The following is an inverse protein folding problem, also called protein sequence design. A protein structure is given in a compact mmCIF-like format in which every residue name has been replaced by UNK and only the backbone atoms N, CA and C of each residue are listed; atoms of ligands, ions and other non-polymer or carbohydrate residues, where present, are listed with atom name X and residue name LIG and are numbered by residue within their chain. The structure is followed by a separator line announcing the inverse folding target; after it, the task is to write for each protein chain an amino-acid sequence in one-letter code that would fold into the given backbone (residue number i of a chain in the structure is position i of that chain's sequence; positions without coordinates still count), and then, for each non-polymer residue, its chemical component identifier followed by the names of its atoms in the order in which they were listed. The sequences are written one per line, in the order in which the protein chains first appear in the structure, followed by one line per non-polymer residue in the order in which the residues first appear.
data_IF_055350620308
#
_entry.id   IF_055350620308
#
_cell.length_a   1.000
_cell.length_b   1.000
_cell.length_c   1.000
_cell.angle_alpha   90.00
_cell.angle_beta   90.00
_cell.angle_gamma   90.00
#
_symmetry.space_group_name_H-M   'P 1'
#
loop_
_entity.id
_entity.type
_entity.pdbx_description
1 polymer ?
#
# COMPACT_ATOMS: atom_id res chain seq x y z
N UNK A 1 15.48 25.71 32.63
CA UNK A 1 14.56 25.66 32.89
C UNK A 1 14.64 24.12 31.53
N UNK A 2 14.55 23.28 31.52
CA UNK A 2 14.64 21.84 31.57
C UNK A 2 13.28 21.32 30.62
N UNK A 3 13.11 21.63 29.78
CA UNK A 3 11.59 20.65 28.89
C UNK A 3 11.81 20.69 27.60
N UNK A 4 12.43 21.57 26.88
CA UNK A 4 12.79 21.54 25.51
C UNK A 4 12.80 20.00 24.68
N UNK A 5 12.44 19.33 23.65
CA UNK A 5 13.23 18.38 22.76
C UNK A 5 12.91 17.17 23.20
N UNK A 6 11.63 16.41 23.98
CA UNK A 6 10.91 14.86 23.48
C UNK A 6 9.62 15.42 22.66
N UNK A 7 9.44 15.67 21.19
CA UNK A 7 8.48 16.09 21.25
C UNK A 7 7.03 14.90 21.02
N UNK A 8 7.55 13.77 21.11
CA UNK A 8 6.96 12.42 21.55
C UNK A 8 7.32 12.04 23.28
N UNK A 9 6.35 11.65 23.41
CA UNK A 9 6.36 10.97 25.21
C UNK A 9 7.17 9.43 24.58
N UNK A 10 7.45 8.73 25.59
CA UNK A 10 8.65 7.45 25.63
C UNK A 10 7.52 6.36 24.56
N UNK A 11 6.35 6.05 25.37
CA UNK A 11 5.61 5.29 24.81
C UNK A 11 5.04 5.51 23.09
N UNK A 12 4.85 6.83 22.80
CA UNK A 12 4.53 7.44 21.51
C UNK A 12 4.72 7.06 20.98
N UNK A 13 6.72 7.29 20.87
CA UNK A 13 8.02 6.78 20.14
C UNK A 13 7.69 5.53 20.08
N UNK A 14 7.59 4.21 20.66
CA UNK A 14 7.28 3.24 20.09
C UNK A 14 6.03 2.75 19.41
N UNK A 15 5.00 3.67 19.51
CA UNK A 15 4.18 3.65 18.50
C UNK A 15 4.15 4.20 17.37
N UNK A 16 5.20 5.60 17.25
CA UNK A 16 5.83 5.92 15.79
C UNK A 16 6.92 4.77 14.99
N UNK A 17 7.48 4.22 15.65
CA UNK A 17 8.61 3.09 15.69
C UNK A 17 7.33 1.97 14.99
N UNK A 18 6.77 1.01 15.72
CA UNK A 18 6.16 -0.03 15.10
C UNK A 18 5.20 0.35 13.68
N UNK A 19 4.42 1.76 13.76
CA UNK A 19 3.82 2.32 12.62
C UNK A 19 4.55 2.42 11.13
N UNK A 20 5.77 2.98 11.83
CA UNK A 20 7.20 2.85 10.54
C UNK A 20 7.10 1.90 9.81
N UNK A 21 7.41 0.35 10.76
CA UNK A 21 7.92 -0.48 10.30
C UNK A 21 6.68 -1.21 9.64
N UNK A 22 5.81 -1.54 10.18
CA UNK A 22 4.37 -1.82 9.46
C UNK A 22 4.50 -1.17 8.10
N UNK A 23 3.98 0.20 8.12
CA UNK A 23 4.40 0.99 6.31
C UNK A 23 5.97 0.37 6.16
N UNK A 24 6.84 0.15 5.91
CA UNK A 24 7.81 -0.98 5.32
C UNK A 24 7.69 -2.11 4.61
N UNK A 25 6.81 -3.10 5.82
CA UNK A 25 6.34 -4.29 5.74
C UNK A 25 5.43 -3.96 4.15
N UNK A 26 4.65 -2.77 4.08
CA UNK A 26 3.33 -2.73 3.65
C UNK A 26 4.06 -2.46 1.88
N UNK A 27 4.87 -1.72 2.57
CA UNK A 27 5.78 -1.04 0.78
C UNK A 27 6.63 -2.07 0.35
N UNK A 28 6.80 -3.10 0.73
CA UNK A 28 7.74 -4.53 0.54
C UNK A 28 6.80 -5.32 -0.11
N UNK A 29 5.13 -5.68 0.35
CA UNK A 29 3.90 -6.29 -0.47
C UNK A 29 3.40 -5.38 -1.44
N UNK A 30 3.49 -4.05 -1.46
CA UNK A 30 2.99 -3.39 -2.23
C UNK A 30 3.78 -3.89 -3.94
N UNK A 31 5.23 -3.71 -3.89
CA UNK A 31 6.32 -4.23 -4.37
C UNK A 31 6.19 -5.57 -4.89
N UNK A 32 6.00 -6.37 -4.15
CA UNK A 32 6.45 -7.52 -4.30
C UNK A 32 5.00 -8.34 -5.48
N UNK A 33 3.36 -7.96 -4.79
CA UNK A 33 2.49 -8.11 -4.67
C UNK A 33 2.09 -7.06 -6.78
N UNK A 34 2.83 -6.21 -6.45
CA UNK A 34 2.48 -5.37 -8.05
C UNK A 34 3.61 -6.47 -9.01
N UNK A 35 4.56 -6.92 -8.83
CA UNK A 35 5.59 -7.67 -9.92
C UNK A 35 5.06 -9.15 -9.99
N UNK A 36 4.49 -9.64 -9.11
CA UNK A 36 3.43 -10.88 -9.10
C UNK A 36 2.40 -10.76 -9.98
N UNK A 37 1.29 -9.51 -9.90
CA UNK A 37 0.23 -9.43 -10.79
C UNK A 37 0.79 -9.37 -12.30
N UNK A 38 1.73 -8.47 -12.45
CA UNK A 38 2.21 -8.40 -14.07
C UNK A 38 2.44 -9.79 -14.49
N UNK A 39 3.70 -10.43 -13.98
CA UNK A 39 4.21 -11.73 -14.44
C UNK A 39 2.61 -12.86 -14.18
N UNK A 40 2.22 -13.23 -13.44
CA UNK A 40 1.15 -13.50 -13.58
C UNK A 40 0.05 -13.26 -15.13
N UNK A 41 -0.77 -11.71 -14.89
CA UNK A 41 -1.31 -11.46 -16.01
C UNK A 41 -0.37 -11.70 -17.49
N UNK A 42 1.02 -11.54 -17.60
CA UNK A 42 1.70 -11.79 -18.95
C UNK A 42 1.61 -13.69 -19.47
N UNK A 43 1.75 -14.09 -17.52
CA UNK A 43 1.35 -16.18 -18.20
C UNK A 43 0.29 -15.80 -18.96
N UNK A 44 -0.97 -15.70 -18.82
CA UNK A 44 -2.56 -15.28 -18.85
C UNK A 44 -2.51 -15.07 -20.18
N UNK A 45 -1.83 -14.24 -20.98
CA UNK A 45 -1.84 -13.73 -21.85
C UNK A 45 -1.12 -15.19 -23.14
N UNK A 46 0.25 -15.76 -22.61
CA UNK A 46 0.83 -16.82 -22.85
C UNK A 46 0.05 -18.16 -22.75
N UNK A 47 -0.67 -18.60 -21.96
CA UNK A 47 -1.72 -19.39 -21.96
C UNK A 47 -3.04 -19.44 -22.92
N UNK A 48 -3.31 -18.28 -22.90
CA UNK A 48 -4.16 -18.27 -24.13
C UNK A 48 -3.84 -18.23 -25.61
N UNK A 49 -2.61 -17.52 -25.53
CA UNK A 49 -1.70 -17.59 -27.12
C UNK A 49 -1.85 -19.79 -27.06
N UNK A 50 -1.42 -20.14 -25.82
CA UNK A 50 -1.32 -21.87 -26.00
C UNK A 50 -2.64 -22.32 -26.24
N UNK A 51 -3.37 -22.44 -25.94
CA UNK A 51 -5.33 -22.52 -26.11
C UNK A 51 -4.92 -22.67 -27.56
N UNK A 52 -4.81 -21.45 -27.81
CA UNK A 52 -5.25 -20.89 -29.62
C UNK A 52 -4.78 -22.13 -30.51
N UNK A 53 -3.44 -22.23 -30.23
CA UNK A 53 -2.48 -23.30 -30.67
C UNK A 53 -2.94 -24.76 -31.11
N UNK A 54 -3.27 -25.49 -29.77
CA UNK A 54 -3.82 -26.59 -29.27
C UNK A 54 -4.76 -27.38 -30.37
N UNK A 55 -4.54 -28.04 -31.50
CA UNK A 55 -5.56 -29.04 -32.06
C UNK A 55 -7.01 -29.13 -31.42
N UNK A 56 -8.44 -28.74 -31.82
CA UNK A 56 -9.38 -28.36 -31.10
C UNK A 56 -9.83 -30.19 -30.85
N UNK A 57 -9.27 -31.12 -31.51
CA UNK A 57 -9.38 -32.71 -31.43
C UNK A 57 -9.13 -33.03 -29.81
N UNK A 58 -8.02 -32.15 -29.44
CA UNK A 58 -7.67 -32.14 -28.01
C UNK A 58 -8.17 -31.95 -26.98
N UNK A 59 -9.37 -32.17 -26.85
CA UNK A 59 -10.39 -32.11 -25.88
C UNK A 59 -10.08 -32.06 -24.48
N UNK A 60 -9.62 -32.93 -24.10
CA UNK A 60 -8.49 -33.05 -22.54
C UNK A 60 -7.83 -31.99 -22.11
N UNK A 61 -6.78 -31.78 -23.54
CA UNK A 61 -5.74 -30.54 -23.44
C UNK A 61 -6.65 -28.87 -23.56
N UNK A 62 -7.86 -29.21 -23.79
CA UNK A 62 -8.27 -27.58 -23.70
C UNK A 62 -9.01 -27.62 -22.11
N UNK A 63 -9.54 -28.38 -22.11
CA UNK A 63 -10.29 -28.52 -20.64
C UNK A 63 -9.26 -28.02 -19.50
N UNK A 64 -7.71 -28.79 -19.52
CA UNK A 64 -7.31 -28.71 -18.41
C UNK A 64 -6.28 -27.45 -18.25
N UNK A 65 -6.48 -26.70 -19.71
CA UNK A 65 -5.62 -25.72 -19.82
C UNK A 65 -6.95 -24.62 -19.67
N UNK A 66 -8.23 -24.79 -19.83
CA UNK A 66 -9.09 -23.70 -18.84
C UNK A 66 -9.22 -23.88 -17.31
N UNK A 67 -8.61 -25.25 -17.07
CA UNK A 67 -8.98 -24.72 -15.33
C UNK A 67 -7.42 -23.57 -14.75
N UNK A 68 -6.44 -23.89 -16.02
CA UNK A 68 -4.96 -23.31 -15.54
C UNK A 68 -5.43 -21.57 -15.83
N UNK A 69 -6.13 -21.25 -16.55
CA UNK A 69 -6.32 -20.04 -17.38
C UNK A 69 -7.44 -19.24 -16.05
N UNK A 70 -8.09 -20.24 -15.66
CA UNK A 70 -9.00 -19.86 -14.29
C UNK A 70 -8.32 -19.42 -13.01
N UNK A 71 -7.49 -20.23 -12.80
CA UNK A 71 -6.47 -20.58 -11.63
C UNK A 71 -5.79 -18.91 -11.32
N UNK A 72 -5.46 -18.67 -12.86
CA UNK A 72 -4.74 -17.93 -13.12
C UNK A 72 -5.20 -16.21 -13.23
N UNK A 73 -6.17 -16.53 -13.86
CA UNK A 73 -7.03 -15.08 -13.73
C UNK A 73 -7.57 -14.79 -11.81
N UNK A 74 -7.86 -16.01 -11.15
CA UNK A 74 -8.01 -15.79 -9.79
C UNK A 74 -6.68 -15.17 -9.10
N UNK A 75 -5.38 -15.58 -9.50
CA UNK A 75 -4.09 -15.33 -8.99
C UNK A 75 -3.84 -13.77 -9.43
N UNK A 76 -3.98 -13.29 -10.94
CA UNK A 76 -3.82 -11.77 -11.08
C UNK A 76 -4.98 -11.03 -10.21
N UNK A 77 -6.38 -11.13 -9.92
CA UNK A 77 -7.26 -10.77 -9.29
C UNK A 77 -6.50 -10.40 -7.74
N UNK A 78 -6.00 -11.89 -7.01
CA UNK A 78 -5.83 -11.68 -5.55
C UNK A 78 -4.53 -11.07 -5.52
N UNK A 79 -3.73 -11.07 -6.44
CA UNK A 79 -2.33 -10.17 -6.08
C UNK A 79 -2.55 -8.64 -6.53
N UNK A 80 -3.58 -8.28 -7.04
CA UNK A 80 -3.97 -6.89 -7.86
C UNK A 80 -4.56 -6.43 -6.30
N UNK A 81 -5.80 -7.38 -5.13
CA UNK A 81 -6.46 -6.82 -4.17
C UNK A 81 -5.18 -6.79 -3.08
N UNK A 82 -4.00 -7.93 -3.03
CA UNK A 82 -2.95 -7.70 -2.19
C UNK A 82 -2.27 -5.96 -1.79
N UNK A 83 -1.83 -5.64 -3.44
CA UNK A 83 -1.06 -3.77 -3.77
C UNK A 83 -2.62 -3.06 -2.94
N UNK A 84 -3.81 -3.45 -3.36
CA UNK A 84 -4.76 -2.29 -3.05
C UNK A 84 -5.51 -2.70 -1.98
N UNK A 85 -5.20 -3.33 -0.40
CA UNK A 85 -5.11 -3.29 0.90
C UNK A 85 -3.75 -3.20 1.46
N UNK A 86 -2.82 -3.64 1.01
CA UNK A 86 -1.62 -2.75 1.15
C UNK A 86 -1.49 -1.36 1.03
N UNK A 87 -1.60 -0.56 -0.02
CA UNK A 87 -1.68 0.69 -0.11
C UNK A 87 -2.82 1.51 1.00
N UNK A 88 -4.00 0.86 1.31
CA UNK A 88 -4.54 1.55 1.76
C UNK A 88 -4.18 1.01 3.59
N UNK A 89 -3.44 0.12 4.08
CA UNK A 89 -2.50 -0.03 5.20
C UNK A 89 -1.77 1.13 5.56
N UNK A 90 -0.95 1.08 4.03
CA UNK A 90 0.08 2.37 4.36
C UNK A 90 -0.40 3.81 4.76
N UNK A 91 -1.56 4.06 3.91
CA UNK A 91 -2.35 5.27 4.14
C UNK A 91 -2.81 5.72 5.22
N UNK A 92 -3.48 4.07 5.85
CA UNK A 92 -4.29 4.34 7.69
C UNK A 92 -2.94 4.57 8.76
N UNK A 93 -1.88 4.16 8.31
CA UNK A 93 -0.65 4.51 9.11
C UNK A 93 -0.30 5.71 9.01
N UNK A 94 0.02 6.60 7.80
CA UNK A 94 0.19 7.90 7.60
C UNK A 94 -0.65 8.68 8.40
N UNK A 95 -2.20 8.70 7.98
CA UNK A 95 -2.64 9.22 8.72
C UNK A 95 -2.48 8.73 10.63
N UNK A 96 -2.70 7.68 11.22
CA UNK A 96 -2.04 7.45 12.65
C UNK A 96 -1.19 8.48 12.75
N UNK A 97 0.37 8.46 11.82
CA UNK A 97 1.53 8.84 12.20
C UNK A 97 0.97 10.62 12.08
N UNK A 98 0.36 11.19 11.51
CA UNK A 98 0.37 12.70 11.78
C UNK A 98 -0.63 12.95 12.67
N UNK A 99 -1.59 12.31 12.93
CA UNK A 99 -2.45 11.79 14.64
C UNK A 99 -1.07 12.38 15.35
N UNK A 100 -0.54 11.08 15.68
CA UNK A 100 0.27 11.49 16.86
C UNK A 100 1.32 12.08 16.95
N UNK A 101 2.07 13.01 15.67
CA UNK A 101 2.84 14.24 15.43
C UNK A 101 2.01 15.39 15.91
N UNK A 102 0.69 15.74 15.46
CA UNK A 102 0.01 16.88 15.88
C UNK A 102 -0.87 16.90 16.84
N UNK A 103 -1.13 15.92 17.89
CA UNK A 103 -1.09 15.60 19.25
C UNK A 103 -0.52 16.68 19.85
N UNK A 104 0.97 17.19 20.35
CA UNK A 104 1.59 17.98 20.51
C UNK A 104 1.73 19.20 20.33
N UNK A 105 1.48 19.29 18.69
CA UNK A 105 1.42 20.77 18.00
C UNK A 105 0.16 21.93 18.85
N UNK A 106 1.08 23.26 18.92
CA UNK A 106 -0.27 23.89 19.33
C UNK A 106 -0.51 25.08 18.68
N UNK A 107 -1.75 23.50 17.79
CA UNK A 107 -2.57 24.81 16.66
C UNK A 107 -4.12 24.03 16.53
N UNK A 108 -5.27 24.95 16.17
CA UNK A 108 -6.03 24.99 16.38
C UNK A 108 -6.91 23.42 15.60
N UNK A 109 -8.19 23.02 16.16
CA UNK A 109 -8.20 21.66 16.27
C UNK A 109 -8.33 21.15 14.90
N UNK A 110 -9.48 22.54 13.78
CA UNK A 110 -9.71 22.38 12.57
C UNK A 110 -8.40 21.82 11.26
N UNK A 111 -7.38 22.73 12.15
CA UNK A 111 -5.79 22.53 11.33
C UNK A 111 -5.36 21.60 11.14
N UNK A 112 -5.33 21.27 12.81
CA UNK A 112 -4.58 19.70 12.68
C UNK A 112 -5.69 18.41 11.99
N UNK A 113 -6.65 18.78 12.05
CA UNK A 113 -7.63 17.54 11.18
C UNK A 113 -7.49 17.83 9.54
N UNK A 114 -7.57 18.90 9.18
CA UNK A 114 -6.85 19.17 7.68
C UNK A 114 -5.58 18.90 7.62
N UNK A 115 -4.68 19.14 8.41
CA UNK A 115 -3.35 18.20 8.23
C UNK A 115 -2.78 17.06 8.21
N UNK A 116 -4.10 16.51 9.25
CA UNK A 116 -3.80 14.96 9.25
C UNK A 116 -4.34 14.14 8.24
N UNK A 117 -5.44 14.87 7.30
CA UNK A 117 -6.85 14.56 6.02
C UNK A 117 -5.50 14.42 4.67
N UNK A 118 -4.72 15.40 4.73
CA UNK A 118 -3.92 15.77 3.65
C UNK A 118 -3.60 15.13 2.66
N UNK A 119 -4.01 14.77 1.36
CA UNK A 119 -3.04 13.93 0.77
C UNK A 119 -1.55 13.99 0.64
N UNK A 120 -1.21 12.14 0.72
CA UNK A 120 0.08 11.81 0.66
C UNK A 120 1.07 12.40 -0.77
N UNK A 121 1.40 13.94 -0.88
CA UNK A 121 2.26 13.79 -2.10
C UNK A 121 4.15 14.10 -2.00
N UNK A 122 4.22 13.65 -1.23
CA UNK A 122 6.35 13.29 -0.69
C UNK A 122 6.53 12.53 0.17
N UNK A 123 7.73 12.05 0.03
CA UNK A 123 9.06 11.58 1.16
C UNK A 123 8.39 12.37 2.93
N UNK A 124 7.93 13.19 2.71
CA UNK A 124 7.91 13.79 4.02
C UNK A 124 6.38 13.73 4.39
N UNK A 125 6.63 13.57 5.88
CA UNK A 125 5.06 12.89 6.47
C UNK A 125 3.46 13.73 6.26
N UNK A 126 4.16 15.09 6.14
CA UNK A 126 3.23 16.27 6.13
C UNK A 126 3.56 17.09 4.73
N UNK A 127 4.23 16.88 4.03
CA UNK A 127 4.85 17.82 3.00
C UNK A 127 4.33 18.88 2.56
N UNK A 128 3.89 19.53 1.73
CA UNK A 128 3.42 20.85 1.16
C UNK A 128 2.53 21.30 1.96
N UNK A 129 1.50 20.29 2.36
CA UNK A 129 0.32 20.62 3.43
C UNK A 129 0.97 21.37 4.91
N UNK A 130 2.05 20.97 5.02
CA UNK A 130 2.71 21.87 5.91
C UNK A 130 3.32 23.08 5.78
N UNK A 131 3.60 23.84 4.44
CA UNK A 131 4.01 24.95 4.04
C UNK A 131 3.75 26.19 4.23
N UNK A 132 2.04 26.55 4.33
CA UNK A 132 1.32 27.48 4.40
C UNK A 132 1.42 27.64 6.03
N UNK A 133 2.26 27.09 7.02
CA UNK A 133 1.95 26.64 8.34
C UNK A 133 3.29 27.13 9.02
N UNK A 134 4.52 27.02 7.99
CA UNK A 134 5.68 26.87 8.64
C UNK A 134 5.99 28.88 8.20
N UNK A 135 5.65 29.82 9.47
CA UNK A 135 5.88 31.44 9.53
C UNK A 135 7.52 30.82 10.47
#
# INVERSE_FOLDING_TARGET
TTESEEALKPEEKRIELVLRKAHLADSWAVRTSTSASFFVRASLRWLRHLRDTIPTANVRAHQDLAKVIAATEYAADATYNSVKYSARAMAAQISARRLLWLKHWQADMKQKWKLASAPVSSSKLFGEALEPWLI
#
